data_IF_095176492591
#
_entry.id   IF_095176492591
#
_cell.length_a   1.000
_cell.length_b   1.000
_cell.length_c   1.000
_cell.angle_alpha   90.00
_cell.angle_beta   90.00
_cell.angle_gamma   90.00
#
_symmetry.space_group_name_H-M   'P 1'
#
loop_
_entity.id
_entity.type
_entity.pdbx_description
1 polymer ?
#
# COMPACT_ATOMS: atom_id res chain seq x y z
N UNK A 1 10.59 -29.88 6.09
CA UNK A 1 11.07 -28.20 7.31
C UNK A 1 11.40 -27.35 6.48
N UNK A 2 10.58 -26.56 7.23
CA UNK A 2 11.30 -25.05 6.50
C UNK A 2 12.99 -25.01 6.68
N UNK A 3 13.81 -24.62 5.82
CA UNK A 3 14.63 -24.48 6.53
C UNK A 3 15.69 -23.06 6.95
N UNK A 4 16.11 -23.42 8.22
CA UNK A 4 16.59 -22.35 9.79
C UNK A 4 17.33 -21.11 8.42
N UNK A 5 17.04 -20.04 8.85
CA UNK A 5 17.60 -18.78 8.67
C UNK A 5 18.37 -18.78 9.50
N UNK A 6 19.48 -18.30 8.91
CA UNK A 6 20.62 -17.38 8.91
C UNK A 6 19.89 -16.46 9.85
N UNK A 7 21.15 -15.57 10.82
CA UNK A 7 20.84 -14.08 11.20
C UNK A 7 21.52 -13.01 9.84
N UNK A 8 22.10 -13.73 9.02
CA UNK A 8 22.28 -12.49 8.01
C UNK A 8 20.70 -12.65 7.33
N UNK A 9 20.69 -13.60 6.69
CA UNK A 9 19.32 -13.72 6.26
C UNK A 9 18.01 -13.19 6.85
N UNK A 10 17.61 -13.53 8.09
CA UNK A 10 16.63 -12.75 9.05
C UNK A 10 17.22 -10.88 8.77
N UNK A 11 18.12 -10.65 8.38
CA UNK A 11 18.63 -9.37 8.95
C UNK A 11 17.71 -8.60 7.28
N UNK A 12 18.35 -9.32 6.42
CA UNK A 12 18.04 -9.21 4.67
C UNK A 12 16.47 -9.51 4.48
N UNK A 13 15.91 -9.85 5.30
CA UNK A 13 14.66 -9.98 5.03
C UNK A 13 13.62 -8.44 5.73
N UNK A 14 14.06 -8.45 7.48
CA UNK A 14 13.88 -7.28 7.79
C UNK A 14 14.30 -5.93 7.60
N UNK A 15 15.02 -5.94 6.63
CA UNK A 15 15.33 -4.67 5.92
C UNK A 15 13.96 -4.62 4.32
N UNK A 16 13.41 -5.88 3.98
CA UNK A 16 13.05 -5.99 2.81
C UNK A 16 11.32 -6.01 3.39
N UNK A 17 11.18 -6.75 4.35
CA UNK A 17 9.78 -7.05 4.49
C UNK A 17 9.08 -6.43 6.20
N UNK A 18 10.41 -6.17 6.74
CA UNK A 18 9.79 -5.04 8.05
C UNK A 18 9.10 -3.34 7.82
N UNK A 19 8.03 -3.00 7.52
CA UNK A 19 7.19 -1.69 7.58
C UNK A 19 7.29 -0.80 7.94
N UNK A 20 7.70 0.53 7.97
CA UNK A 20 7.50 1.34 8.96
C UNK A 20 7.08 2.44 8.31
N UNK A 21 5.79 3.12 8.90
CA UNK A 21 4.84 4.27 8.45
C UNK A 21 6.04 5.24 8.25
N UNK A 22 5.57 5.64 7.25
CA UNK A 22 6.31 7.01 6.28
C UNK A 22 5.87 8.14 6.28
N UNK A 23 4.35 7.73 6.55
CA UNK A 23 3.30 8.98 6.66
C UNK A 23 3.48 10.65 7.09
N UNK A 24 4.67 11.38 6.92
CA UNK A 24 5.55 12.38 7.33
C UNK A 24 4.30 13.79 7.69
N UNK A 25 2.94 13.68 7.58
CA UNK A 25 2.43 14.57 8.24
C UNK A 25 1.89 14.31 9.46
N UNK A 26 1.05 13.14 9.94
CA UNK A 26 0.56 13.03 11.48
C UNK A 26 0.13 11.61 11.31
N UNK A 27 0.76 11.17 12.37
CA UNK A 27 0.15 9.79 13.54
C UNK A 27 -0.82 9.13 13.21
N UNK A 28 -2.00 9.76 13.16
CA UNK A 28 -3.62 10.09 13.15
C UNK A 28 -4.24 9.95 11.58
N UNK A 29 -3.15 10.25 10.61
CA UNK A 29 -3.93 10.92 9.58
C UNK A 29 -3.95 9.53 8.49
N UNK A 30 -3.00 8.35 8.51
CA UNK A 30 -3.37 7.06 8.12
C UNK A 30 -4.10 6.41 8.23
N UNK A 31 -4.71 6.33 9.73
CA UNK A 31 -6.16 5.39 10.07
C UNK A 31 -6.88 6.03 9.59
N UNK A 32 -7.32 7.35 9.76
CA UNK A 32 -8.20 8.50 8.99
C UNK A 32 -8.89 8.26 7.86
N UNK A 33 -7.69 8.33 6.81
CA UNK A 33 -7.82 8.10 5.82
C UNK A 33 -8.35 7.07 5.23
N UNK A 34 -7.09 6.04 5.53
CA UNK A 34 -7.94 4.58 5.33
C UNK A 34 -9.17 4.40 5.09
N UNK A 35 -9.94 4.92 6.19
CA UNK A 35 -11.35 4.52 6.25
C UNK A 35 -12.15 5.47 5.66
N UNK A 36 -11.64 6.39 5.18
CA UNK A 36 -12.45 7.53 4.21
C UNK A 36 -12.37 6.90 2.71
N UNK A 37 -11.04 6.51 1.90
CA UNK A 37 -10.64 5.86 0.76
C UNK A 37 -10.99 4.51 0.77
N UNK A 38 -11.45 3.67 1.88
CA UNK A 38 -12.46 2.57 1.73
C UNK A 38 -13.88 2.31 1.24
N UNK A 39 -14.54 3.82 2.29
CA UNK A 39 -15.86 4.42 2.12
C UNK A 39 -15.95 4.87 0.66
N UNK A 40 -15.46 6.06 0.29
CA UNK A 40 -15.57 6.36 -0.82
C UNK A 40 -15.92 5.68 -2.34
N UNK A 41 -15.20 4.28 -2.59
CA UNK A 41 -15.51 3.58 -3.60
C UNK A 41 -16.76 2.58 -3.62
N UNK A 42 -16.50 2.36 -2.49
CA UNK A 42 -17.96 1.48 -2.07
C UNK A 42 -19.38 2.13 -1.70
N UNK A 43 -19.12 3.52 -1.38
CA UNK A 43 -20.61 4.31 -1.75
C UNK A 43 -21.02 4.54 -2.67
N UNK A 44 -19.89 5.02 -3.80
CA UNK A 44 -20.16 5.30 -5.10
C UNK A 44 -20.27 4.29 -6.04
N UNK A 45 -20.15 2.71 -5.56
CA UNK A 45 -20.55 1.70 -6.16
C UNK A 45 -21.89 1.38 -6.25
N UNK A 46 -22.30 1.60 -4.83
CA UNK A 46 -23.78 1.33 -4.37
C UNK A 46 -24.54 2.01 -4.59
N UNK A 47 -24.30 3.84 -5.19
CA UNK A 47 -24.94 4.51 -4.99
C UNK A 47 -25.44 4.33 -6.94
N UNK A 48 -24.23 4.07 -7.89
CA UNK A 48 -24.42 3.47 -9.23
C UNK A 48 -25.27 2.35 -8.95
N UNK A 49 -24.98 1.42 -8.68
CA UNK A 49 -25.62 -0.09 -8.75
C UNK A 49 -27.66 0.44 -8.51
N UNK A 50 -27.45 1.36 -7.41
CA UNK A 50 -29.03 1.53 -6.96
C UNK A 50 -29.69 2.22 -8.03
N UNK A 51 -29.09 3.45 -8.49
CA UNK A 51 -29.70 4.06 -10.07
C UNK A 51 -29.90 3.06 -11.27
N UNK A 52 -28.74 2.05 -11.43
CA UNK A 52 -29.13 1.39 -12.74
C UNK A 52 -30.30 -0.01 -12.42
N UNK A 53 -30.45 -0.27 -11.18
CA UNK A 53 -31.01 -0.98 -10.47
C UNK A 53 -32.70 -0.80 -10.29
N UNK A 54 -33.13 0.32 -10.11
CA UNK A 54 -34.19 1.19 -9.96
C UNK A 54 -35.39 1.27 -11.52
N UNK A 55 -34.46 1.07 -12.30
CA UNK A 55 -35.09 0.81 -13.83
C UNK A 55 -35.84 -1.16 -14.08
N UNK A 56 -35.31 -2.05 -13.23
CA UNK A 56 -35.60 -3.21 -13.07
C UNK A 56 -37.01 -3.32 -11.95
N UNK A 57 -37.36 -2.41 -10.90
CA UNK A 57 -38.00 -2.19 -10.00
C UNK A 57 -39.42 -2.42 -10.68
N UNK A 58 -40.18 -3.75 -10.23
CA UNK A 58 -41.59 -3.45 -10.84
C UNK A 58 -41.78 -4.80 -11.46
N UNK A 59 -42.84 -4.65 -12.58
CA UNK A 59 -43.42 -5.75 -12.98
C UNK A 59 -42.34 -6.37 -13.39
N UNK A 60 -42.39 -8.34 -13.64
CA UNK A 60 -41.30 -8.74 -14.27
C UNK A 60 -41.56 -8.89 -15.75
N UNK A 61 -39.61 -7.92 -16.24
CA UNK A 61 -39.88 -7.45 -17.91
C UNK A 61 -38.63 -8.50 -18.26
N UNK A 62 -38.77 -9.08 -18.44
CA UNK A 62 -37.38 -10.03 -18.80
C UNK A 62 -36.15 -8.95 -20.20
N UNK A 63 -37.03 -8.11 -20.79
CA UNK A 63 -35.92 -7.18 -21.99
C UNK A 63 -35.48 -6.16 -21.09
N UNK A 64 -36.34 -5.56 -19.87
CA UNK A 64 -35.82 -4.42 -19.04
C UNK A 64 -34.93 -4.97 -18.46
N UNK A 65 -34.80 -6.30 -17.86
CA UNK A 65 -34.08 -6.64 -16.81
C UNK A 65 -32.51 -7.09 -17.23
N UNK A 66 -32.82 -7.61 -18.94
CA UNK A 66 -31.81 -7.58 -19.58
C UNK A 66 -30.20 -6.16 -19.49
N UNK A 67 -31.14 -5.66 -20.19
CA UNK A 67 -30.91 -3.99 -20.61
C UNK A 67 -30.23 -3.64 -18.91
N UNK A 68 -30.74 -3.40 -17.75
CA UNK A 68 -30.52 -3.69 -16.67
C UNK A 68 -29.15 -4.00 -16.29
N UNK A 69 -29.23 -5.35 -16.84
CA UNK A 69 -28.34 -6.13 -16.30
C UNK A 69 -26.77 -6.02 -17.12
N UNK A 70 -26.85 -5.62 -18.15
CA UNK A 70 -25.70 -5.41 -19.32
C UNK A 70 -25.22 -4.04 -19.38
N UNK A 71 -25.94 -2.66 -18.36
CA UNK A 71 -25.74 -1.61 -17.85
C UNK A 71 -25.05 -1.71 -16.64
N UNK A 72 -25.27 -2.73 -15.81
CA UNK A 72 -24.81 -3.10 -14.63
C UNK A 72 -23.24 -3.67 -14.71
N UNK A 73 -23.16 -4.33 -15.69
CA UNK A 73 -21.71 -4.85 -15.72
C UNK A 73 -21.02 -4.52 -16.74
N UNK A 74 -21.20 -3.60 -17.68
CA UNK A 74 -20.07 -2.65 -18.59
C UNK A 74 -19.35 -2.14 -17.58
N UNK A 75 -19.59 -1.45 -16.35
CA UNK A 75 -18.80 -0.36 -16.01
C UNK A 75 -17.89 -1.92 -14.14
N UNK A 76 -16.89 -1.72 -14.72
CA UNK A 76 -16.12 -2.43 -13.63
C UNK A 76 -16.29 -1.26 -12.42
N UNK A 77 -16.59 -2.42 -10.88
CA UNK A 77 -16.43 -1.24 -9.98
C UNK A 77 -15.57 -0.89 -8.94
N UNK A 78 -15.68 0.46 -9.03
CA UNK A 78 -14.17 1.14 -8.17
C UNK A 78 -13.52 0.24 -7.19
N UNK A 79 -12.16 0.03 -6.92
CA UNK A 79 -11.43 -0.91 -5.87
C UNK A 79 -10.55 0.35 -5.57
N UNK A 80 -10.40 0.22 -4.31
CA UNK A 80 -9.32 0.58 -3.35
C UNK A 80 -8.33 -0.34 -2.71
N UNK A 81 -7.17 -0.40 -3.25
CA UNK A 81 -6.43 -0.51 -2.35
C UNK A 81 -4.99 -0.27 -1.43
N UNK A 82 -5.04 -1.02 -0.81
CA UNK A 82 -3.81 -0.32 0.65
C UNK A 82 -2.31 -0.01 -0.66
N UNK A 83 -2.02 0.93 -0.19
CA UNK A 83 -0.41 1.03 -0.23
C UNK A 83 0.09 0.77 0.76
N UNK A 84 1.68 -0.06 0.28
CA UNK A 84 2.05 -0.68 1.86
C UNK A 84 3.00 0.83 2.13
N UNK A 85 3.51 0.72 3.39
CA UNK A 85 4.26 1.68 3.93
C UNK A 85 5.71 0.86 3.29
N UNK A 86 6.53 2.26 3.90
CA UNK A 86 8.16 2.15 2.97
C UNK A 86 8.72 0.96 3.95
N UNK A 87 9.98 0.15 3.35
CA UNK A 87 10.57 -1.09 3.70
C UNK A 87 11.50 -0.50 4.68
N UNK A 88 11.70 -1.22 5.36
CA UNK A 88 12.72 -0.67 6.84
C UNK A 88 14.36 -0.47 6.36
N UNK A 89 15.06 -1.05 5.31
CA UNK A 89 15.97 -0.28 4.98
C UNK A 89 16.06 0.68 4.26
N UNK A 90 14.77 0.64 2.87
CA UNK A 90 14.81 1.94 2.65
C UNK A 90 14.45 3.28 3.95
N UNK A 91 13.74 3.52 5.11
CA UNK A 91 14.19 4.21 6.17
C UNK A 91 15.22 4.60 6.94
N UNK A 92 16.14 3.62 6.72
CA UNK A 92 17.29 3.22 7.43
C UNK A 92 18.06 3.69 6.51
N UNK A 93 18.52 4.15 5.23
CA UNK A 93 19.00 4.75 4.04
C UNK A 93 18.83 6.42 4.52
N UNK A 94 17.83 6.49 4.48
CA UNK A 94 17.10 7.70 4.41
C UNK A 94 17.75 8.68 5.54
N UNK A 95 17.42 7.84 6.89
CA UNK A 95 18.01 8.64 7.97
C UNK A 95 19.84 8.53 7.83
N UNK A 96 20.36 8.14 7.51
CA UNK A 96 21.79 7.96 7.26
C UNK A 96 22.17 9.41 6.78
N UNK A 97 21.68 9.29 5.27
CA UNK A 97 21.80 10.56 4.52
C UNK A 97 21.49 11.52 4.82
N UNK A 98 19.96 11.55 6.00
CA UNK A 98 19.74 13.02 6.60
C UNK A 98 20.58 13.19 7.27
N UNK A 99 20.88 12.55 8.17
CA UNK A 99 22.43 12.86 9.38
C UNK A 99 23.14 13.40 8.51
N UNK A 100 23.60 12.93 7.53
CA UNK A 100 24.97 13.46 6.53
C UNK A 100 24.62 14.85 6.38
N UNK A 101 23.88 14.85 6.05
CA UNK A 101 23.16 16.44 5.07
C UNK A 101 22.56 17.53 5.85
N UNK A 102 22.67 17.02 7.16
CA UNK A 102 22.35 18.01 8.70
C UNK A 102 23.54 17.75 9.34
N UNK A 103 24.65 16.99 9.31
CA UNK A 103 25.43 16.90 9.95
C UNK A 103 25.97 16.98 11.93
N UNK A 104 24.40 15.87 11.83
CA UNK A 104 24.54 15.73 12.82
C UNK A 104 24.86 13.99 13.67
N UNK A 105 25.63 13.70 12.52
CA UNK A 105 26.62 12.32 12.89
C UNK A 105 27.45 12.13 12.43
N UNK A 106 28.55 11.02 12.24
CA UNK A 106 30.17 10.74 11.70
C UNK A 106 29.68 10.46 10.16
N UNK A 107 30.16 10.99 9.71
CA UNK A 107 29.87 11.14 7.89
C UNK A 107 30.70 9.62 7.70
N UNK A 108 31.89 9.64 8.07
CA UNK A 108 32.51 8.42 7.64
C UNK A 108 32.11 7.02 8.03
N UNK A 109 31.05 7.28 9.60
CA UNK A 109 30.57 6.34 10.08
C UNK A 109 29.31 5.94 9.37
N UNK A 110 28.40 6.65 9.10
CA UNK A 110 27.23 7.19 8.26
C UNK A 110 27.44 6.32 6.80
N UNK A 111 28.42 6.84 6.06
CA UNK A 111 28.55 6.58 5.12
C UNK A 111 28.98 4.51 4.75
N UNK A 112 29.86 4.14 5.84
CA UNK A 112 29.96 2.70 5.58
C UNK A 112 28.71 2.12 6.17
N UNK A 113 27.77 2.08 6.85
CA UNK A 113 26.83 1.92 7.49
C UNK A 113 25.59 1.67 6.40
N UNK A 114 25.59 3.00 5.23
CA UNK A 114 24.41 3.17 4.18
C UNK A 114 25.28 2.32 3.04
N UNK A 115 26.35 2.06 2.69
CA UNK A 115 26.82 0.50 2.13
C UNK A 115 26.74 -0.28 2.58
N UNK A 116 27.01 -0.58 3.54
CA UNK A 116 25.98 -1.89 4.76
C UNK A 116 25.00 -2.66 4.03
N UNK A 117 23.67 -1.59 4.28
CA UNK A 117 22.84 -1.37 3.98
C UNK A 117 22.17 -1.97 2.40
N UNK A 118 22.49 -1.20 1.92
CA UNK A 118 22.60 -1.09 0.25
C UNK A 118 22.62 -2.18 -0.30
N UNK A 119 23.91 -2.59 0.19
CA UNK A 119 24.40 -4.06 -0.19
C UNK A 119 23.37 -5.42 0.13
N UNK A 120 22.77 -5.14 1.80
CA UNK A 120 21.92 -6.34 1.96
C UNK A 120 20.77 -6.24 1.44
N UNK A 121 20.37 -4.88 1.20
CA UNK A 121 18.69 -4.47 0.20
C UNK A 121 18.74 -5.14 -1.37
N UNK A 122 19.60 -5.02 -1.93
CA UNK A 122 19.83 -5.29 -3.38
C UNK A 122 20.28 -6.88 -3.60
N UNK A 123 20.85 -7.63 -2.49
CA UNK A 123 20.96 -8.87 -2.36
C UNK A 123 19.64 -9.71 -2.30
N UNK A 124 18.44 -8.70 -1.95
CA UNK A 124 16.64 -9.63 -1.60
C UNK A 124 15.76 -9.31 -2.70
N UNK A 125 16.38 -8.81 -3.66
CA UNK A 125 15.33 -8.35 -4.94
C UNK A 125 16.02 -9.24 -5.55
N UNK A 126 16.39 -10.48 -6.07
CA UNK A 126 16.29 -11.35 -6.70
C UNK A 126 15.52 -12.59 -6.32
#
# INVERSE_FOLDING_TARGET
MLRRRSPQEKKRLSYAKDRRNDYGENDKGSRKNIRRNKRAPHRANRHRAHQVLEAAVGAVDEGAEEEVERRLLVKRPKSWEKSPDAPLGEIVQYTLRRRMTLGTGDPKRDAARLERVRRRTRQSAG
#
